data_IF_117707594745
#
_entry.id   IF_117707594745
#
_cell.length_a   1.000
_cell.length_b   1.000
_cell.length_c   1.000
_cell.angle_alpha   90.00
_cell.angle_beta   90.00
_cell.angle_gamma   90.00
#
_symmetry.space_group_name_H-M   'P 1'
#
loop_
_entity.id
_entity.type
_entity.pdbx_description
1 polymer ?
#
# COMPACT_ATOMS: atom_id res chain seq x y z
N UNK A 1 10.17 16.79 9.57
CA UNK A 1 11.49 15.80 10.40
C UNK A 1 10.45 14.25 10.62
N UNK A 2 11.63 13.75 10.37
CA UNK A 2 11.00 12.01 9.85
C UNK A 2 10.54 11.66 11.65
N UNK A 3 10.20 11.04 12.13
CA UNK A 3 9.26 10.69 13.64
C UNK A 3 9.92 9.42 13.93
N UNK A 4 11.59 9.45 14.36
CA UNK A 4 11.86 8.06 14.39
C UNK A 4 11.16 7.12 15.11
N UNK A 5 9.84 7.31 15.74
CA UNK A 5 8.99 6.55 16.59
C UNK A 5 8.28 5.70 15.43
N UNK A 6 7.75 6.45 13.70
CA UNK A 6 7.16 4.96 12.92
C UNK A 6 8.49 4.17 12.42
N UNK A 7 9.49 4.61 12.42
CA UNK A 7 10.55 3.75 12.03
C UNK A 7 10.96 2.36 12.89
N UNK A 8 10.56 2.93 14.04
CA UNK A 8 10.58 1.72 15.41
C UNK A 8 9.59 0.85 15.15
N UNK A 9 7.81 1.53 14.77
CA UNK A 9 6.64 0.71 15.01
C UNK A 9 6.67 -0.50 14.00
N UNK A 10 6.96 0.13 12.42
CA UNK A 10 7.36 -0.48 10.98
C UNK A 10 8.11 -1.58 11.75
N UNK A 11 9.79 -1.18 11.82
CA UNK A 11 10.51 -2.11 12.86
C UNK A 11 10.05 -3.44 13.50
N UNK A 12 8.76 -2.94 14.26
CA UNK A 12 8.64 -3.64 15.32
C UNK A 12 7.08 -5.02 14.37
N UNK A 13 6.66 -4.30 13.82
CA UNK A 13 5.89 -4.51 13.13
C UNK A 13 6.10 -6.08 11.88
N UNK A 14 7.47 -5.96 11.77
CA UNK A 14 8.23 -6.53 10.33
C UNK A 14 8.54 -7.74 11.12
N UNK A 15 9.42 -7.55 12.50
CA UNK A 15 10.11 -8.73 13.24
C UNK A 15 8.84 -9.15 13.97
N UNK A 16 7.75 -8.35 14.52
CA UNK A 16 6.44 -9.83 14.96
C UNK A 16 5.86 -9.87 14.18
N UNK A 17 6.17 -9.96 12.70
CA UNK A 17 5.58 -11.02 11.68
C UNK A 17 6.43 -12.00 11.59
N UNK A 18 7.88 -11.88 11.32
CA UNK A 18 8.82 -12.81 11.41
C UNK A 18 8.80 -13.59 12.28
N UNK A 19 8.39 -12.99 13.46
CA UNK A 19 8.51 -13.66 14.85
C UNK A 19 7.52 -14.48 15.40
N UNK A 20 5.99 -14.33 14.44
CA UNK A 20 5.05 -15.23 14.26
C UNK A 20 4.88 -16.32 13.09
N UNK A 21 5.61 -15.58 12.48
CA UNK A 21 5.42 -16.59 10.92
C UNK A 21 6.84 -17.29 10.78
N UNK A 22 6.74 -18.40 12.61
CA UNK A 22 8.24 -19.18 12.74
C UNK A 22 8.28 -20.11 11.62
N UNK A 23 9.52 -20.21 10.96
CA UNK A 23 9.70 -20.63 9.69
C UNK A 23 9.89 -22.35 9.56
N UNK A 24 8.36 -22.80 9.12
CA UNK A 24 7.85 -23.90 9.34
C UNK A 24 6.78 -24.51 8.40
N UNK A 25 6.97 -23.46 7.21
CA UNK A 25 6.32 -23.43 5.61
C UNK A 25 6.66 -22.94 4.94
N UNK A 26 7.69 -23.26 4.01
CA UNK A 26 8.62 -22.49 3.06
C UNK A 26 7.90 -22.04 1.95
N UNK A 27 6.44 -21.92 2.13
CA UNK A 27 5.64 -21.19 0.99
C UNK A 27 5.50 -19.93 0.90
N UNK A 28 6.08 -19.67 -0.34
CA UNK A 28 6.38 -18.05 -0.72
C UNK A 28 4.61 -17.22 -0.80
N UNK A 29 4.03 -18.06 -0.92
CA UNK A 29 2.25 -17.41 -0.49
C UNK A 29 2.50 -16.10 1.07
N UNK A 30 3.23 -17.09 2.17
CA UNK A 30 3.34 -16.25 3.22
C UNK A 30 3.94 -15.13 3.26
N UNK A 31 5.32 -14.95 2.31
CA UNK A 31 5.98 -13.95 1.99
C UNK A 31 5.19 -13.17 1.19
N UNK A 32 4.20 -12.86 0.33
CA UNK A 32 3.33 -12.32 -0.16
C UNK A 32 2.32 -11.52 0.54
N UNK A 33 2.09 -12.31 1.46
CA UNK A 33 0.89 -11.92 2.95
C UNK A 33 1.90 -10.66 3.18
N UNK A 34 3.34 -11.13 4.15
CA UNK A 34 4.07 -10.67 4.59
C UNK A 34 4.02 -9.15 4.44
N UNK A 35 4.43 -8.93 2.72
CA UNK A 35 4.83 -7.90 1.73
C UNK A 35 3.26 -7.06 1.81
N UNK A 36 2.35 -7.71 2.06
CA UNK A 36 1.19 -6.94 1.70
C UNK A 36 0.90 -5.94 2.88
N UNK A 37 0.35 -7.01 3.97
CA UNK A 37 0.97 -6.38 5.58
C UNK A 37 1.31 -4.78 5.75
N UNK A 38 2.95 -5.35 5.71
CA UNK A 38 3.70 -4.12 5.41
C UNK A 38 3.21 -2.77 4.39
N UNK A 39 2.81 -3.29 3.48
CA UNK A 39 1.89 -2.58 2.60
C UNK A 39 0.81 -1.83 3.08
N UNK A 40 0.35 -2.03 3.34
CA UNK A 40 -1.60 -1.79 3.94
C UNK A 40 -1.14 -1.09 4.90
N UNK A 41 -0.23 -1.32 6.11
CA UNK A 41 0.24 -0.77 6.81
C UNK A 41 0.67 0.67 6.63
N UNK A 42 1.89 1.27 5.80
CA UNK A 42 2.93 2.00 5.84
C UNK A 42 1.74 2.95 4.27
N UNK A 43 0.83 2.32 3.69
CA UNK A 43 -0.14 3.00 2.95
C UNK A 43 -0.87 3.91 3.76
N UNK A 44 -1.60 3.33 4.51
CA UNK A 44 -1.93 3.92 5.77
C UNK A 44 -1.84 4.56 6.40
N UNK A 45 -0.52 4.01 7.09
CA UNK A 45 -0.11 5.72 8.00
C UNK A 45 0.33 6.90 7.37
N UNK A 46 0.57 6.59 5.99
CA UNK A 46 1.00 7.34 4.73
C UNK A 46 -0.01 8.71 4.26
N UNK A 47 -1.24 7.92 4.41
CA UNK A 47 -2.77 8.95 3.87
C UNK A 47 -3.47 9.42 5.13
N UNK A 48 -3.01 8.70 6.12
CA UNK A 48 -3.52 9.12 7.86
C UNK A 48 -2.46 10.66 7.86
N UNK A 49 -1.31 10.81 7.61
CA UNK A 49 -0.37 11.95 7.94
C UNK A 49 -0.40 12.96 6.96
N UNK A 50 -0.72 12.55 5.86
CA UNK A 50 -0.70 13.30 4.42
C UNK A 50 -2.35 14.50 4.84
N UNK A 51 -3.21 13.65 5.37
CA UNK A 51 -4.60 14.05 5.84
C UNK A 51 -4.38 14.66 7.28
N UNK A 52 -3.73 14.73 7.63
CA UNK A 52 -3.44 15.42 9.20
C UNK A 52 -4.27 14.58 10.40
N UNK A 53 -4.88 13.74 10.21
CA UNK A 53 -5.77 12.72 10.96
C UNK A 53 -5.10 12.40 12.17
N UNK A 54 -5.56 12.86 13.41
CA UNK A 54 -5.28 12.29 14.92
C UNK A 54 -5.97 10.99 15.17
N UNK A 55 -5.05 10.11 14.95
CA UNK A 55 -5.52 8.59 15.48
C UNK A 55 -5.68 8.12 16.82
N UNK A 56 -5.55 9.59 17.93
CA UNK A 56 -5.62 9.41 19.12
C UNK A 56 -6.98 9.17 19.91
N UNK A 57 -7.99 9.18 19.03
CA UNK A 57 -9.00 9.22 18.82
C UNK A 57 -10.20 8.35 18.18
N UNK A 58 -11.25 7.63 18.41
CA UNK A 58 -12.03 6.78 17.67
C UNK A 58 -12.42 7.63 16.67
N UNK A 59 -13.21 8.87 16.71
CA UNK A 59 -13.25 9.59 15.47
C UNK A 59 -12.12 9.67 14.47
N UNK A 60 -10.98 9.99 15.06
CA UNK A 60 -9.74 10.26 14.24
C UNK A 60 -9.46 8.71 13.47
N UNK A 61 -9.59 7.78 14.01
CA UNK A 61 -9.32 6.49 13.71
C UNK A 61 -10.21 6.08 12.42
N UNK A 62 -11.57 6.60 12.73
CA UNK A 62 -12.68 6.41 11.90
C UNK A 62 -12.64 6.63 10.57
N UNK A 63 -12.24 8.37 10.94
CA UNK A 63 -11.58 9.18 10.25
C UNK A 63 -10.88 8.86 8.79
N UNK A 64 -9.47 8.37 9.46
CA UNK A 64 -7.99 7.55 8.75
C UNK A 64 -8.71 6.38 8.20
N UNK A 65 -9.74 5.87 8.41
CA UNK A 65 -10.28 4.24 7.68
C UNK A 65 -11.06 4.76 6.36
N UNK A 66 -12.09 5.86 6.83
CA UNK A 66 -12.55 6.15 5.34
C UNK A 66 -11.91 6.77 4.53
N UNK A 67 -10.68 8.16 5.06
CA UNK A 67 -9.86 8.58 3.87
C UNK A 67 -8.67 7.27 3.40
N UNK A 68 -8.18 6.51 4.13
CA UNK A 68 -7.49 5.42 3.39
C UNK A 68 -8.32 4.58 2.74
N UNK A 69 -9.40 4.00 2.61
CA UNK A 69 -10.58 3.36 1.40
C UNK A 69 -10.53 4.15 0.28
N UNK A 70 -11.11 5.95 1.14
CA UNK A 70 -10.63 6.67 -0.50
C UNK A 70 -9.59 6.94 -1.31
N UNK A 71 -8.73 6.30 -0.27
CA UNK A 71 -7.10 6.84 -1.03
C UNK A 71 -7.15 5.06 -2.09
N UNK A 72 -7.69 4.35 -1.45
CA UNK A 72 -7.81 3.06 -2.25
C UNK A 72 -7.99 2.60 -3.54
N UNK A 73 -9.76 3.34 -3.28
CA UNK A 73 -10.30 3.27 -5.10
C UNK A 73 -10.01 4.55 -5.57
N UNK A 74 -9.27 5.46 -5.56
CA UNK A 74 -8.31 6.58 -6.67
C UNK A 74 -7.23 5.45 -6.83
N UNK A 75 -6.54 4.94 -6.09
CA UNK A 75 -4.98 4.16 -6.00
C UNK A 75 -5.41 3.33 -7.65
N UNK A 76 -6.63 2.27 -7.21
CA UNK A 76 -7.28 1.29 -8.10
C UNK A 76 -7.40 2.00 -9.56
N UNK A 77 -8.77 3.01 -9.38
CA UNK A 77 -8.15 3.90 -10.61
C UNK A 77 -7.37 4.21 -11.59
N UNK A 78 -6.75 5.36 -11.00
CA UNK A 78 -5.34 5.30 -11.24
C UNK A 78 -4.81 4.21 -11.96
N UNK A 79 -4.48 3.46 -11.74
CA UNK A 79 -3.81 1.86 -11.71
C UNK A 79 -3.86 1.46 -13.46
N UNK A 80 -5.74 1.33 -13.28
CA UNK A 80 -6.05 1.10 -13.98
C UNK A 80 -5.90 1.78 -15.47
N UNK A 81 -6.07 3.22 -15.08
CA UNK A 81 -6.36 4.19 -16.20
C UNK A 81 -4.22 4.24 -16.92
N UNK A 82 -3.77 3.83 -16.18
CA UNK A 82 -2.06 4.06 -16.54
C UNK A 82 -1.84 2.66 -17.48
N UNK A 83 -2.33 1.47 -16.99
CA UNK A 83 -2.19 0.25 -17.52
C UNK A 83 -2.96 0.33 -18.94
N UNK A 84 -4.40 0.73 -18.83
CA UNK A 84 -4.67 0.92 -20.13
C UNK A 84 -4.30 2.16 -20.88
N UNK A 85 -3.71 3.48 -20.58
CA UNK A 85 -2.86 4.00 -21.67
C UNK A 85 -1.90 3.51 -21.83
N UNK A 86 -0.74 2.23 -21.53
CA UNK A 86 0.40 2.04 -21.84
C UNK A 86 -0.08 1.04 -22.87
N UNK A 87 -1.75 0.15 -22.35
CA UNK A 87 -1.90 -0.56 -23.42
C UNK A 87 -2.08 -0.45 -25.06
N UNK A 88 -3.24 1.16 -24.73
CA UNK A 88 -3.58 1.54 -26.10
C UNK A 88 -2.04 2.50 -26.81
N UNK A 89 -0.87 2.60 -25.58
CA UNK A 89 -0.26 3.06 -26.57
C UNK A 89 0.98 2.46 -27.42
N UNK A 90 1.02 0.98 -26.98
CA UNK A 90 1.50 -0.19 -27.23
C UNK A 90 1.06 -0.62 -28.75
N UNK A 91 -0.29 -0.53 -28.98
CA UNK A 91 -1.36 -0.40 -29.72
C UNK A 91 -1.15 0.22 -30.55
N UNK A 92 -0.96 1.55 -30.37
CA UNK A 92 -0.61 2.42 -31.24
C UNK A 92 0.56 2.57 -32.39
N UNK A 93 1.69 2.39 -31.52
CA UNK A 93 2.63 1.94 -31.79
C UNK A 93 3.09 1.31 -32.71
N UNK A 94 2.78 -0.06 -32.63
CA UNK A 94 2.27 -1.59 -33.89
C UNK A 94 1.91 -0.94 -34.85
N UNK A 95 0.65 -0.54 -34.53
CA UNK A 95 0.07 -0.18 -36.11
C UNK A 95 0.33 1.04 -37.17
N UNK A 96 1.21 2.17 -36.25
CA UNK A 96 1.74 3.26 -36.90
C UNK A 96 2.96 2.30 -37.54
N UNK A 97 4.09 1.35 -37.14
CA UNK A 97 4.84 0.88 -37.27
C UNK A 97 4.92 -0.35 -38.42
N UNK A 98 3.40 -0.52 -39.21
CA UNK A 98 3.33 -1.42 -40.06
C UNK A 98 2.45 -0.77 -41.56
N UNK A 99 2.49 0.04 -41.39
CA UNK A 99 2.15 1.14 -42.10
C UNK A 99 3.09 2.01 -43.42
#
# INVERSE_FOLDING_TARGET
>A
MVNWVFIGIILLAVVVFFKITSFKYEKWWTYSIGLLIVFVLFSFFSVVRTNGINLSSFEGFASGMKAYVSWLVTFGKTTASITGDAALFDWNVTNNASG
#
